data_IF_233486907693
#
_entry.id   IF_233486907693
#
_cell.length_a   1.000
_cell.length_b   1.000
_cell.length_c   1.000
_cell.angle_alpha   90.00
_cell.angle_beta   90.00
_cell.angle_gamma   90.00
#
_symmetry.space_group_name_H-M   'P 1'
#
loop_
_entity.id
_entity.type
_entity.pdbx_description
1 polymer ?
#
# COMPACT_ATOMS: atom_id res chain seq x y z
N UNK A 1 -10.72 -12.93 23.94
CA UNK A 1 -11.89 -14.12 23.01
C UNK A 1 -12.66 -13.46 22.14
N UNK A 2 -12.54 -14.04 20.65
CA UNK A 2 -12.82 -13.52 19.42
C UNK A 2 -14.19 -12.89 19.56
N UNK A 3 -14.37 -11.22 19.25
CA UNK A 3 -15.22 -10.55 18.97
C UNK A 3 -15.26 -9.94 17.11
N UNK A 4 -14.25 -10.39 16.89
CA UNK A 4 -14.14 -9.87 15.37
C UNK A 4 -14.04 -10.57 13.80
N UNK A 5 -14.62 -11.85 14.29
CA UNK A 5 -15.69 -12.37 13.32
C UNK A 5 -16.46 -12.36 12.77
N UNK A 6 -17.30 -11.94 13.61
CA UNK A 6 -18.26 -11.53 13.52
C UNK A 6 -18.92 -9.76 13.41
N UNK A 7 -19.98 -9.20 13.02
CA UNK A 7 -20.70 -8.21 12.61
C UNK A 7 -20.66 -7.47 14.42
N UNK A 8 -20.28 -6.44 15.07
CA UNK A 8 -20.89 -5.91 15.91
C UNK A 8 -22.42 -6.26 16.78
N UNK A 9 -23.21 -6.46 15.73
CA UNK A 9 -24.42 -7.16 15.51
C UNK A 9 -24.18 -8.60 16.32
N UNK A 10 -23.46 -9.26 14.98
CA UNK A 10 -23.35 -10.81 15.59
C UNK A 10 -22.81 -10.96 17.07
N UNK A 11 -22.14 -10.47 17.39
CA UNK A 11 -21.23 -10.22 18.69
C UNK A 11 -22.92 -10.20 19.36
N UNK A 12 -23.15 -8.80 19.31
CA UNK A 12 -24.65 -8.44 20.52
C UNK A 12 -25.41 -9.84 20.42
N UNK A 13 -26.00 -9.98 19.04
CA UNK A 13 -26.50 -11.54 19.09
C UNK A 13 -25.72 -13.02 19.94
N UNK A 14 -24.79 -13.00 20.13
CA UNK A 14 -24.26 -13.87 20.83
C UNK A 14 -24.20 -13.68 22.41
N UNK A 15 -24.32 -12.56 22.62
CA UNK A 15 -24.37 -11.90 23.99
C UNK A 15 -25.95 -11.59 24.67
N UNK A 16 -26.69 -11.55 23.57
CA UNK A 16 -28.16 -11.09 24.09
C UNK A 16 -28.46 -12.39 25.18
N UNK A 17 -28.21 -13.51 25.31
CA UNK A 17 -28.07 -14.45 25.71
C UNK A 17 -28.05 -14.43 27.73
N UNK A 18 -26.66 -13.64 27.41
CA UNK A 18 -26.47 -13.13 28.95
C UNK A 18 -26.77 -11.79 29.07
N UNK A 19 -28.02 -11.27 28.61
CA UNK A 19 -28.40 -9.78 28.84
C UNK A 19 -27.88 -8.35 28.63
N UNK A 20 -26.57 -8.61 27.79
CA UNK A 20 -26.00 -7.78 27.35
C UNK A 20 -26.55 -7.69 25.66
N UNK A 21 -27.55 -6.75 25.72
CA UNK A 21 -27.92 -6.01 24.69
C UNK A 21 -27.28 -4.78 24.07
N UNK A 22 -27.89 -4.35 22.79
CA UNK A 22 -26.81 -2.93 22.20
C UNK A 22 -27.03 -1.80 23.12
N UNK A 23 -28.11 -1.53 23.41
CA UNK A 23 -28.49 -0.17 24.35
C UNK A 23 -27.41 -0.07 26.17
N UNK A 24 -27.30 -1.44 26.80
CA UNK A 24 -26.98 -1.59 27.56
C UNK A 24 -25.14 -1.96 27.46
N UNK A 25 -24.57 -2.12 26.27
CA UNK A 25 -23.43 -2.10 25.58
C UNK A 25 -23.13 -0.66 25.14
N UNK A 26 -23.63 -0.08 24.73
CA UNK A 26 -23.20 1.10 24.42
C UNK A 26 -23.13 2.15 25.59
N UNK A 27 -24.07 2.09 26.45
CA UNK A 27 -23.78 2.10 27.92
C UNK A 27 -22.29 2.03 28.82
N UNK A 28 -22.16 0.95 28.95
CA UNK A 28 -20.98 1.05 29.23
C UNK A 28 -19.52 1.18 28.65
N UNK A 29 -19.80 0.88 27.21
CA UNK A 29 -18.56 1.26 26.40
C UNK A 29 -18.38 2.61 26.32
N UNK A 30 -19.86 3.74 26.87
CA UNK A 30 -19.64 5.05 26.69
C UNK A 30 -18.88 5.69 28.45
N UNK A 31 -19.39 4.63 28.92
CA UNK A 31 -18.66 4.82 30.51
C UNK A 31 -17.34 4.36 30.51
N UNK A 32 -16.81 3.36 29.70
CA UNK A 32 -15.17 3.07 29.46
C UNK A 32 -14.63 4.48 29.32
N UNK A 33 -15.25 4.86 27.74
CA UNK A 33 -14.59 5.70 26.90
C UNK A 33 -14.42 7.21 27.43
N UNK A 34 -14.97 7.75 28.00
CA UNK A 34 -15.16 8.86 28.97
C UNK A 34 -13.94 8.95 30.46
N UNK A 35 -13.84 7.60 30.17
CA UNK A 35 -13.15 7.29 31.95
C UNK A 35 -13.80 7.78 33.13
N UNK A 36 -15.09 7.55 32.86
CA UNK A 36 -16.00 8.07 34.36
C UNK A 36 -15.67 7.32 35.64
N UNK A 37 -15.48 5.70 35.63
CA UNK A 37 -14.29 5.08 36.73
C UNK A 37 -13.27 5.81 37.52
N UNK A 38 -12.81 6.75 36.48
CA UNK A 38 -11.65 7.64 37.41
C UNK A 38 -12.15 9.11 38.45
N UNK A 39 -13.80 9.67 38.05
CA UNK A 39 -14.39 10.17 38.93
C UNK A 39 -15.11 9.29 39.96
N UNK A 40 -15.71 8.28 39.48
CA UNK A 40 -16.36 7.08 40.55
C UNK A 40 -15.76 6.66 41.43
N UNK A 41 -14.14 6.74 41.54
CA UNK A 41 -13.04 5.88 42.16
C UNK A 41 -13.00 4.32 41.83
N UNK A 42 -13.77 3.99 40.69
CA UNK A 42 -14.09 2.49 40.54
C UNK A 42 -12.77 1.56 39.63
N UNK A 43 -12.35 0.60 39.47
CA UNK A 43 -11.43 0.01 38.70
C UNK A 43 -11.67 -1.07 38.02
N UNK A 44 -11.77 -1.09 36.99
CA UNK A 44 -11.81 -3.06 36.25
C UNK A 44 -10.70 -3.95 36.16
N UNK A 45 -11.10 -5.62 36.29
CA UNK A 45 -10.15 -6.42 36.31
C UNK A 45 -9.29 -6.71 35.57
N UNK A 46 -9.20 -6.27 34.63
CA UNK A 46 -8.20 -6.25 32.98
C UNK A 46 -7.87 -4.96 32.33
N UNK A 47 -7.99 -3.72 32.84
CA UNK A 47 -7.84 -2.72 32.75
C UNK A 47 -6.56 -2.14 32.48
N UNK A 48 -5.84 -1.64 31.87
CA UNK A 48 -4.34 -0.62 32.15
C UNK A 48 -4.81 0.60 33.20
N UNK A 49 -5.92 1.03 33.23
CA UNK A 49 -6.34 2.28 34.18
C UNK A 49 -6.05 1.77 35.86
N UNK A 50 -5.98 0.69 35.80
CA UNK A 50 -6.50 -0.44 37.11
C UNK A 50 -4.80 -0.10 38.01
N UNK A 51 -4.38 -0.74 37.04
CA UNK A 51 -2.53 -0.97 37.27
C UNK A 51 -1.81 0.75 37.40
N UNK A 52 -2.21 1.82 36.41
CA UNK A 52 -1.65 3.12 36.89
C UNK A 52 -2.46 3.77 37.96
N UNK A 53 -3.20 3.52 38.56
CA UNK A 53 -4.29 4.22 39.59
C UNK A 53 -3.19 3.16 41.15
N UNK A 54 -3.06 1.82 40.78
CA UNK A 54 -2.28 1.27 41.91
C UNK A 54 -1.29 1.66 41.82
N UNK A 55 -0.48 2.37 41.26
CA UNK A 55 0.79 2.24 40.59
C UNK A 55 2.06 1.58 40.71
N UNK A 56 1.29 0.35 40.14
CA UNK A 56 1.99 -0.74 39.61
C UNK A 56 2.41 -0.60 38.45
N UNK A 57 4.21 -0.22 38.69
CA UNK A 57 4.89 0.18 36.89
C UNK A 57 5.54 -0.88 36.33
N UNK A 58 5.77 -2.19 37.21
CA UNK A 58 6.46 -3.18 37.06
C UNK A 58 5.69 -4.59 37.17
N UNK A 59 6.22 -5.96 36.46
CA UNK A 59 5.81 -7.23 36.70
C UNK A 59 5.74 -7.40 38.53
N UNK A 60 6.87 -7.09 39.05
CA UNK A 60 7.35 -7.38 40.42
C UNK A 60 6.63 -6.57 41.34
N UNK A 61 6.29 -5.15 41.02
CA UNK A 61 5.26 -4.71 41.54
C UNK A 61 3.65 -5.27 41.78
N UNK A 62 3.87 -5.87 41.06
CA UNK A 62 2.23 -6.27 40.64
C UNK A 62 2.08 -7.99 41.16
N UNK A 63 3.05 -8.44 41.34
CA UNK A 63 3.66 -9.86 42.03
C UNK A 63 3.33 -9.56 42.92
N UNK A 64 4.17 -8.28 43.74
CA UNK A 64 4.44 -7.79 45.36
C UNK A 64 2.83 -7.70 45.79
N UNK A 65 2.51 -7.16 45.14
CA UNK A 65 0.71 -6.94 45.45
C UNK A 65 -0.03 -8.26 45.79
N UNK A 66 0.08 -9.30 45.46
CA UNK A 66 -0.56 -10.38 45.90
C UNK A 66 0.30 -11.19 47.12
N UNK A 67 -0.11 -11.79 48.09
CA UNK A 67 0.41 -12.79 48.88
C UNK A 67 0.56 -14.19 48.06
N UNK A 68 0.14 -14.80 46.99
CA UNK A 68 1.09 -15.75 45.93
C UNK A 68 0.18 -15.85 44.48
N UNK A 69 0.94 -16.14 43.82
CA UNK A 69 0.43 -16.42 42.08
C UNK A 69 0.74 -17.56 41.93
N UNK A 70 -0.19 -18.07 41.53
CA UNK A 70 -0.07 -19.66 41.35
C UNK A 70 -0.59 -19.85 39.55
N UNK A 71 0.46 -20.86 39.17
CA UNK A 71 0.34 -21.58 37.15
C UNK A 71 -0.15 -22.52 37.19
N UNK A 72 -1.07 -22.49 36.22
CA UNK A 72 -2.02 -23.38 35.75
C UNK A 72 -0.94 -24.47 34.66
N UNK A 73 0.16 -23.94 34.15
CA UNK A 73 1.07 -25.10 33.58
C UNK A 73 2.10 -25.02 34.28
N UNK A 74 2.87 -24.46 35.74
CA UNK A 74 3.86 -24.37 36.20
C UNK A 74 3.97 -24.83 37.44
N UNK A 75 4.65 -25.63 38.09
CA UNK A 75 4.70 -25.60 39.71
C UNK A 75 5.16 -24.23 40.51
N UNK A 76 5.90 -23.27 39.63
CA UNK A 76 6.53 -22.44 40.05
C UNK A 76 4.96 -21.34 40.74
N UNK A 77 5.18 -20.64 41.55
CA UNK A 77 4.67 -19.66 42.19
C UNK A 77 5.57 -18.38 42.66
N UNK A 78 4.73 -17.59 42.81
CA UNK A 78 5.54 -15.82 43.17
C UNK A 78 4.60 -15.77 44.14
N UNK A 79 5.57 -15.14 44.92
CA UNK A 79 5.11 -14.55 46.56
C UNK A 79 5.06 -13.22 46.49
N UNK A 80 4.28 -12.56 47.18
CA UNK A 80 4.84 -11.62 47.50
C UNK A 80 3.88 -10.96 49.15
N UNK A 81 4.02 -9.49 49.07
CA UNK A 81 4.08 -9.01 50.41
C UNK A 81 2.56 -8.94 50.43
N UNK A 82 1.56 -8.78 49.80
CA UNK A 82 0.20 -8.29 49.35
C UNK A 82 -0.30 -9.40 50.45
N UNK A 83 -2.17 -9.05 50.11
CA UNK A 83 -3.36 -9.99 50.53
C UNK A 83 -3.92 -10.91 49.32
N UNK A 84 -3.72 -10.66 48.10
CA UNK A 84 -4.54 -10.75 46.69
C UNK A 84 -4.05 -12.19 46.46
N UNK A 85 -4.91 -13.30 45.94
CA UNK A 85 -4.39 -14.64 45.42
C UNK A 85 -4.52 -13.87 43.72
N UNK A 86 -3.73 -14.74 43.36
CA UNK A 86 -3.61 -14.83 42.41
C UNK A 86 -3.53 -16.27 41.18
N UNK A 87 -4.06 -16.26 39.99
CA UNK A 87 -3.91 -17.22 39.32
C UNK A 87 -3.62 -17.08 37.77
N UNK A 88 -2.77 -17.42 37.23
CA UNK A 88 -2.33 -17.32 35.53
C UNK A 88 -2.11 -18.40 35.24
N UNK A 89 -2.02 -18.33 34.08
CA UNK A 89 -1.75 -19.80 33.27
C UNK A 89 -0.25 -20.50 32.84
N UNK A 90 0.57 -19.28 32.66
CA UNK A 90 2.21 -19.22 32.62
C UNK A 90 2.49 -18.05 33.68
N UNK A 91 3.68 -17.89 33.47
CA UNK A 91 4.70 -17.00 33.85
C UNK A 91 4.75 -15.90 32.40
N UNK A 92 5.22 -16.49 31.08
CA UNK A 92 5.19 -15.75 29.92
C UNK A 92 3.85 -14.90 29.95
N UNK A 93 2.74 -15.85 29.89
CA UNK A 93 1.26 -15.21 29.96
C UNK A 93 1.03 -14.03 30.80
N UNK A 94 1.18 -14.04 32.11
CA UNK A 94 1.74 -13.33 33.03
C UNK A 94 2.29 -12.12 32.62
N UNK A 95 3.33 -12.33 32.19
CA UNK A 95 4.61 -11.21 31.63
C UNK A 95 4.06 -10.40 30.62
N UNK A 96 2.91 -10.79 29.53
CA UNK A 96 2.45 -9.79 28.52
C UNK A 96 1.08 -9.71 29.23
N UNK A 97 0.25 -9.82 30.14
CA UNK A 97 -0.99 -9.61 30.66
C UNK A 97 -0.92 -9.18 31.96
N UNK A 98 -0.27 -8.73 32.58
CA UNK A 98 -0.45 -8.04 34.15
C UNK A 98 -0.64 -6.47 34.09
N UNK A 99 -0.32 -5.85 32.87
CA UNK A 99 -0.37 -4.47 32.55
C UNK A 99 -2.03 -4.05 32.91
N UNK A 100 -2.90 -5.30 32.33
CA UNK A 100 -3.81 -5.15 31.53
C UNK A 100 -3.94 -4.24 30.00
N UNK A 101 -5.18 -4.29 29.57
CA UNK A 101 -6.10 -3.85 28.21
C UNK A 101 -5.91 -2.30 28.13
N UNK A 102 -6.04 -1.74 27.15
CA UNK A 102 -6.58 -0.30 27.46
C UNK A 102 -7.81 -0.38 26.85
N UNK A 103 -8.67 -0.87 27.49
CA UNK A 103 -10.24 -0.74 27.19
C UNK A 103 -11.12 0.15 27.05
N UNK A 104 -10.67 1.07 27.25
CA UNK A 104 -10.96 2.84 26.94
C UNK A 104 -10.75 3.40 25.60
N UNK A 105 -9.44 3.17 25.06
CA UNK A 105 -9.18 2.99 23.58
C UNK A 105 -10.11 2.26 22.80
N UNK A 106 -10.21 0.72 23.00
CA UNK A 106 -10.90 -0.33 22.43
C UNK A 106 -12.77 0.75 22.56
N UNK A 107 -13.13 1.10 23.62
CA UNK A 107 -14.53 1.29 23.93
C UNK A 107 -14.66 2.87 23.03
N UNK A 108 -13.60 3.74 23.10
CA UNK A 108 -13.89 4.78 21.83
C UNK A 108 -13.97 4.04 20.25
N UNK A 109 -13.31 3.15 19.86
CA UNK A 109 -13.65 2.20 18.78
C UNK A 109 -14.64 2.01 18.23
N UNK A 110 -15.04 0.93 19.83
CA UNK A 110 -16.61 0.46 19.39
C UNK A 110 -17.62 1.31 19.16
N UNK A 111 -17.89 2.16 19.93
CA UNK A 111 -18.69 3.14 19.89
C UNK A 111 -18.51 4.55 18.91
N UNK A 112 -17.38 4.51 18.00
CA UNK A 112 -17.58 4.94 17.06
C UNK A 112 -17.84 4.18 15.74
N UNK A 113 -17.61 2.73 16.08
CA UNK A 113 -18.45 1.96 15.00
C UNK A 113 -19.76 2.22 14.95
N UNK A 114 -19.89 1.80 16.25
CA UNK A 114 -21.44 1.29 16.58
C UNK A 114 -22.70 2.82 16.01
N UNK A 115 -21.91 4.04 16.35
CA UNK A 115 -22.47 5.35 16.22
C UNK A 115 -22.96 5.78 14.63
N UNK A 116 -21.66 5.28 14.07
CA UNK A 116 -21.06 5.67 12.57
C UNK A 116 -20.67 5.00 11.34
N UNK A 117 -20.85 3.65 11.75
CA UNK A 117 -20.42 2.34 10.93
C UNK A 117 -19.08 2.54 10.62
N UNK A 118 -18.60 1.37 10.48
CA UNK A 118 -17.06 1.44 9.81
C UNK A 118 -17.23 1.99 8.77
N UNK A 119 -16.11 3.21 9.42
CA UNK A 119 -16.04 4.40 8.20
C UNK A 119 -14.83 3.31 7.18
N UNK A 120 -14.95 3.95 5.85
CA UNK A 120 -14.68 3.08 4.65
C UNK A 120 -15.26 1.72 4.27
N UNK A 121 -16.48 1.03 4.61
CA UNK A 121 -17.89 0.60 3.91
C UNK A 121 -17.69 0.73 2.58
N UNK A 122 -17.50 1.89 2.18
CA UNK A 122 -17.51 2.30 0.74
C UNK A 122 -16.00 2.85 -0.08
N UNK A 123 -15.09 2.42 0.41
CA UNK A 123 -13.68 2.37 0.09
C UNK A 123 -13.36 0.80 -0.05
N UNK A 124 -14.54 0.01 -0.47
CA UNK A 124 -14.10 -1.08 -1.33
C UNK A 124 -13.02 -1.02 -2.21
N UNK A 125 -12.23 -0.99 -1.74
CA UNK A 125 -10.96 -2.08 -2.95
C UNK A 125 -12.08 -3.32 -3.07
N UNK A 126 -13.04 -3.13 -4.30
CA UNK A 126 -13.76 -4.40 -5.04
C UNK A 126 -12.42 -5.44 -4.82
N UNK A 127 -12.33 -6.63 -3.86
CA UNK A 127 -11.21 -7.54 -5.06
C UNK A 127 -11.59 -7.41 -6.20
N UNK A 128 -10.52 -7.33 -7.06
CA UNK A 128 -10.72 -7.77 -8.49
C UNK A 128 -11.08 -8.88 -8.99
N UNK A 129 -11.99 -9.37 -9.45
CA UNK A 129 -12.82 -10.43 -9.99
C UNK A 129 -11.95 -12.25 -9.97
N UNK A 130 -10.96 -11.95 -10.20
CA UNK A 130 -9.76 -13.10 -10.64
C UNK A 130 -8.98 -13.06 -9.14
N UNK A 131 -9.33 -14.07 -8.31
CA UNK A 131 -7.91 -14.70 -7.31
C UNK A 131 -7.48 -16.10 -7.97
N UNK A 132 -6.39 -15.56 -8.13
CA UNK A 132 -5.21 -16.50 -9.22
C UNK A 132 -4.51 -15.83 -10.17
N UNK A 133 -4.98 -14.90 -10.04
CA UNK A 133 -4.09 -13.97 -11.33
C UNK A 133 -3.12 -13.10 -11.10
N UNK A 134 -2.70 -12.83 -9.63
CA UNK A 134 -1.97 -12.23 -9.74
C UNK A 134 -0.84 -13.20 -8.66
N UNK A 135 0.84 -12.61 -8.72
CA UNK A 135 1.58 -13.37 -7.91
C UNK A 135 1.31 -13.20 -6.41
N UNK A 136 1.62 -14.00 -5.54
CA UNK A 136 1.65 -14.40 -3.57
C UNK A 136 2.70 -13.40 -3.28
N UNK A 137 2.47 -12.74 -2.57
CA UNK A 137 3.45 -12.41 -1.78
C UNK A 137 3.46 -12.80 -0.30
N UNK A 138 4.57 -13.24 0.16
CA UNK A 138 5.07 -14.24 0.53
C UNK A 138 5.97 -13.52 1.87
N UNK A 139 5.43 -12.87 3.58
CA UNK A 139 6.82 -12.19 3.95
C UNK A 139 7.10 -13.48 5.15
N UNK A 140 8.41 -13.66 5.20
CA UNK A 140 9.03 -14.80 6.46
C UNK A 140 9.60 -14.09 7.40
N UNK A 141 9.00 -14.27 8.77
CA UNK A 141 9.23 -14.09 9.72
C UNK A 141 9.38 -12.63 9.95
N UNK A 142 8.25 -11.78 9.30
CA UNK A 142 8.21 -10.32 9.59
C UNK A 142 8.03 -9.78 10.82
N UNK A 143 8.98 -8.69 11.30
CA UNK A 143 9.53 -8.27 12.20
C UNK A 143 8.42 -7.56 12.89
N UNK A 144 7.92 -6.80 12.43
CA UNK A 144 7.17 -5.62 12.53
C UNK A 144 5.81 -5.41 12.24
N UNK A 145 4.36 -5.45 13.12
CA UNK A 145 2.88 -5.69 12.01
C UNK A 145 2.96 -4.36 11.51
N UNK A 146 3.41 -3.59 11.86
CA UNK A 146 3.09 -1.91 10.88
C UNK A 146 3.76 -2.37 10.05
N UNK A 147 5.04 -2.99 9.20
CA UNK A 147 5.40 -3.36 8.32
C UNK A 147 4.40 -4.31 7.70
N UNK A 148 3.80 -5.10 7.95
CA UNK A 148 3.26 -5.87 7.08
C UNK A 148 2.18 -5.37 6.96
N UNK A 149 1.36 -4.07 7.38
CA UNK A 149 0.16 -2.86 7.29
C UNK A 149 0.81 -2.23 5.85
N UNK A 150 1.78 -1.59 6.10
CA UNK A 150 2.77 -0.76 4.83
C UNK A 150 2.86 -2.09 3.50
N UNK A 151 3.22 -2.85 3.69
CA UNK A 151 3.33 -4.01 2.42
C UNK A 151 2.12 -4.48 2.18
N UNK A 152 1.06 -4.79 2.89
CA UNK A 152 -0.72 -4.54 2.56
C UNK A 152 -0.96 -3.38 1.71
N UNK A 153 -0.67 -1.89 1.88
CA UNK A 153 -1.14 -1.00 1.19
C UNK A 153 0.16 -0.83 0.08
N UNK A 154 0.72 -0.96 -0.33
CA UNK A 154 1.76 -1.07 -0.88
C UNK A 154 1.57 -2.22 -2.20
N UNK A 155 0.83 -3.37 -1.53
CA UNK A 155 -0.11 -4.40 -2.83
C UNK A 155 -1.11 -3.76 -3.24
N UNK A 156 -1.88 -3.31 -2.20
CA UNK A 156 -3.37 -2.54 -2.55
C UNK A 156 -2.64 -1.56 -3.66
N UNK A 157 -2.16 -0.77 -3.76
CA UNK A 157 -1.67 0.51 -4.66
C UNK A 157 -2.06 0.09 -5.65
N UNK A 158 -1.02 -1.34 -5.79
CA UNK A 158 -0.52 -1.93 -7.20
C UNK A 158 -1.62 -3.28 -7.67
N UNK A 159 -2.41 -3.81 -7.13
CA UNK A 159 -3.27 -4.80 -7.64
C UNK A 159 -2.98 -5.95 -7.40
N UNK A 160 -2.14 -6.10 -6.30
CA UNK A 160 -1.66 -7.87 -5.39
C UNK A 160 -2.81 -8.00 -4.32
N UNK A 161 -2.94 -9.15 -4.12
CA UNK A 161 -4.13 -9.20 -2.75
C UNK A 161 -3.80 -10.26 -2.13
N UNK A 162 -2.62 -11.74 -2.23
CA UNK A 162 -2.51 -12.62 -1.60
C UNK A 162 -1.58 -12.70 -1.01
N UNK A 163 -1.66 -12.50 0.25
CA UNK A 163 -0.69 -12.67 1.23
C UNK A 163 -0.46 -13.49 2.14
N UNK A 164 0.42 -13.86 2.19
CA UNK A 164 1.08 -14.83 2.91
C UNK A 164 2.08 -14.83 4.43
N UNK A 165 2.08 -14.98 5.46
CA UNK A 165 2.74 -14.80 6.25
C UNK A 165 3.25 -16.28 7.24
N UNK A 166 4.76 -16.45 7.21
CA UNK A 166 5.53 -17.43 7.40
C UNK A 166 6.16 -16.83 8.90
N UNK A 167 5.58 -18.09 10.22
CA UNK A 167 5.57 -17.45 11.78
C UNK A 167 5.98 -15.71 11.82
N UNK A 168 4.77 -14.60 11.28
CA UNK A 168 4.93 -13.35 12.01
C UNK A 168 5.03 -13.66 13.55
N UNK A 169 6.13 -12.27 13.99
CA UNK A 169 6.95 -12.11 15.31
C UNK A 169 5.89 -11.99 15.86
N UNK A 170 5.25 -10.78 15.74
CA UNK A 170 3.95 -10.11 16.48
C UNK A 170 2.40 -11.27 16.44
N UNK A 171 2.72 -12.36 15.86
CA UNK A 171 1.75 -13.16 16.08
C UNK A 171 -0.31 -12.55 14.89
N UNK A 172 -0.62 -13.27 14.15
CA UNK A 172 -1.52 -13.19 13.24
C UNK A 172 -3.38 -13.60 13.49
N UNK A 173 -4.23 -12.94 13.38
CA UNK A 173 -4.25 -11.50 12.81
C UNK A 173 -3.60 -10.27 14.15
N UNK A 174 -3.13 -9.21 12.80
CA UNK A 174 -2.56 -7.91 13.96
C UNK A 174 -3.21 -6.89 13.83
N UNK A 175 -3.51 -5.76 14.61
CA UNK A 175 -4.40 -5.16 14.18
C UNK A 175 -3.52 -3.73 14.36
N UNK A 176 -2.04 -3.95 14.55
CA UNK A 176 -1.59 -3.12 14.27
C UNK A 176 -0.97 -2.81 13.02
N UNK A 177 -1.09 -4.09 12.10
CA UNK A 177 -1.35 -4.09 10.76
C UNK A 177 -1.78 -3.54 10.05
N UNK A 178 -3.31 -3.96 10.45
CA UNK A 178 -4.65 -3.53 10.05
C UNK A 178 -4.78 -1.84 9.89
N UNK A 179 -4.23 -0.97 11.13
CA UNK A 179 -4.07 0.17 11.14
C UNK A 179 -3.23 0.91 9.98
N UNK A 180 -2.02 0.23 10.10
CA UNK A 180 -0.92 1.07 9.24
C UNK A 180 -1.13 0.55 7.83
N UNK A 181 -1.96 -0.74 7.62
CA UNK A 181 -2.73 -0.92 5.83
C UNK A 181 -3.37 0.38 5.35
N UNK A 182 -3.88 1.63 6.55
CA UNK A 182 -4.32 2.39 6.20
C UNK A 182 -5.56 2.35 4.48
N UNK A 183 -6.45 1.35 4.86
CA UNK A 183 -7.56 1.16 3.83
C UNK A 183 -7.22 -0.23 3.25
N UNK A 184 -6.18 -0.27 2.99
CA UNK A 184 -5.65 -1.75 2.44
C UNK A 184 -6.32 -3.08 3.26
N UNK A 185 -7.45 -2.85 4.30
CA UNK A 185 -7.68 -4.05 5.00
C UNK A 185 -8.10 -5.19 4.89
N UNK A 186 -8.91 -5.07 3.40
CA UNK A 186 -8.75 -6.51 2.32
C UNK A 186 -7.72 -7.00 2.67
N UNK A 187 -6.55 -7.17 2.16
CA UNK A 187 -5.48 -7.52 2.16
C UNK A 187 -5.13 -8.17 3.62
N UNK A 188 -5.16 -7.24 4.37
CA UNK A 188 -4.65 -8.10 6.13
C UNK A 188 -6.13 -9.21 6.13
N UNK A 189 -6.94 -8.65 6.12
CA UNK A 189 -8.44 -9.38 6.35
C UNK A 189 -8.22 -10.98 5.94
N UNK A 190 -8.08 -10.96 4.34
CA UNK A 190 -7.38 -11.97 3.82
C UNK A 190 -6.51 -12.40 3.43
N UNK A 191 -5.55 -12.06 4.57
CA UNK A 191 -3.89 -12.57 4.75
C UNK A 191 -3.78 -13.59 5.65
N UNK A 192 -2.56 -15.25 5.09
CA UNK A 192 -2.89 -16.25 5.70
C UNK A 192 -1.73 -16.10 6.67
N UNK A 193 -1.81 -16.60 7.77
CA UNK A 193 -0.28 -17.21 8.53
C UNK A 193 -0.03 -18.41 8.40
N UNK A 194 1.05 -19.35 8.42
CA UNK A 194 1.68 -20.31 8.41
C UNK A 194 2.31 -20.50 9.55
N UNK A 195 2.39 -21.62 10.16
CA UNK A 195 3.87 -22.36 10.98
C UNK A 195 5.07 -22.33 10.34
N UNK A 196 4.59 -22.94 8.90
CA UNK A 196 6.21 -23.24 8.51
C UNK A 196 6.27 -22.94 7.24
N UNK A 197 7.64 -22.13 6.28
CA UNK A 197 8.25 -22.05 5.15
C UNK A 197 7.21 -23.00 3.72
N UNK A 198 7.53 -24.11 3.94
CA UNK A 198 6.73 -24.95 3.52
C UNK A 198 6.06 -24.99 2.98
N UNK A 199 4.27 -25.07 3.97
CA UNK A 199 2.98 -24.79 3.90
C UNK A 199 3.31 -23.14 3.25
N UNK A 200 3.81 -22.23 3.54
CA UNK A 200 3.25 -21.35 2.89
C UNK A 200 3.80 -21.12 0.82
N UNK A 201 4.67 -22.56 0.82
CA UNK A 201 4.55 -22.78 -0.75
C UNK A 201 3.87 -23.37 -1.21
N UNK A 202 3.04 -23.58 -0.69
CA UNK A 202 1.70 -25.08 -1.11
C UNK A 202 1.31 -24.52 -2.13
N UNK A 203 0.98 -25.05 -3.49
CA UNK A 203 0.37 -25.12 -4.70
C UNK A 203 1.10 -23.86 -5.71
N UNK A 204 1.90 -23.30 -5.06
CA UNK A 204 3.01 -22.71 -5.88
C UNK A 204 4.05 -23.70 -7.19
N UNK A 205 4.01 -22.74 -8.31
CA UNK A 205 4.68 -23.92 -9.28
C UNK A 205 6.32 -23.14 -9.59
N UNK A 206 5.78 -22.22 -9.54
CA UNK A 206 7.51 -20.66 -9.69
C UNK A 206 7.46 -19.74 -8.31
N UNK A 207 8.56 -19.82 -7.69
CA UNK A 207 8.68 -18.77 -6.45
C UNK A 207 10.12 -17.77 -6.92
N UNK A 208 10.14 -16.42 -6.49
CA UNK A 208 11.27 -15.88 -6.87
C UNK A 208 11.90 -15.14 -5.58
N UNK A 209 13.14 -14.95 -5.10
CA UNK A 209 13.69 -15.18 -3.54
C UNK A 209 14.02 -13.19 -3.58
N UNK A 210 13.67 -12.49 -3.27
CA UNK A 210 14.30 -11.03 -3.14
C UNK A 210 15.17 -10.97 -2.29
N UNK A 211 16.81 -10.63 -2.64
CA UNK A 211 17.65 -10.34 -1.82
C UNK A 211 18.64 -8.82 -2.63
N UNK A 212 19.39 -8.53 -1.53
CA UNK A 212 20.07 -7.39 -2.25
C UNK A 212 21.44 -7.97 -2.09
N UNK A 213 21.72 -9.27 -1.50
CA UNK A 213 22.83 -10.26 -1.24
C UNK A 213 24.01 -11.02 -2.09
N UNK A 214 24.88 -10.65 -3.24
CA UNK A 214 25.58 -11.91 -3.49
C UNK A 214 25.11 -13.52 -3.30
N UNK A 215 24.99 -14.65 -3.70
CA UNK A 215 25.12 -15.67 -2.87
C UNK A 215 24.95 -16.59 -4.02
N UNK A 216 26.41 -17.22 -3.55
CA UNK A 216 26.89 -18.31 -4.26
C UNK A 216 26.04 -19.53 -4.79
N UNK A 217 24.90 -19.06 -5.66
CA UNK A 217 24.14 -19.93 -5.83
C UNK A 217 23.69 -19.79 -7.49
N UNK A 218 23.70 -21.62 -7.93
CA UNK A 218 23.51 -21.40 -9.47
C UNK A 218 21.93 -21.14 -10.07
N UNK A 219 21.78 -20.03 -9.86
CA UNK A 219 20.15 -19.77 -10.50
C UNK A 219 19.92 -18.52 -11.01
N UNK A 220 18.88 -18.32 -11.73
CA UNK A 220 19.25 -17.02 -12.69
C UNK A 220 18.66 -15.81 -11.62
N UNK A 221 19.38 -14.54 -11.97
CA UNK A 221 19.39 -13.47 -10.90
C UNK A 221 18.49 -12.34 -11.84
N UNK A 222 17.85 -12.05 -11.84
CA UNK A 222 16.44 -11.52 -12.52
C UNK A 222 16.29 -9.96 -11.73
N UNK A 223 16.22 -8.98 -12.60
CA UNK A 223 15.76 -7.20 -11.95
C UNK A 223 14.26 -7.56 -11.75
N UNK A 224 13.67 -6.73 -11.09
CA UNK A 224 12.08 -6.84 -10.60
C UNK A 224 11.31 -6.87 -11.88
N UNK A 225 11.61 -5.82 -13.07
CA UNK A 225 11.05 -6.09 -14.37
C UNK A 225 11.16 -7.29 -14.73
N UNK A 226 12.04 -7.97 -14.57
CA UNK A 226 12.34 -9.50 -15.23
C UNK A 226 11.23 -10.61 -14.63
N UNK A 227 11.27 -10.31 -13.37
CA UNK A 227 10.91 -11.06 -12.52
C UNK A 227 9.13 -11.32 -12.68
N UNK A 228 9.17 -9.53 -13.03
CA UNK A 228 7.28 -9.91 -12.78
C UNK A 228 7.10 -10.35 -14.41
N UNK A 229 8.20 -10.28 -15.71
CA UNK A 229 7.60 -10.28 -16.80
C UNK A 229 7.28 -12.15 -16.71
N UNK A 230 8.37 -12.55 -16.26
CA UNK A 230 7.91 -14.28 -16.45
C UNK A 230 7.06 -14.28 -14.98
N UNK A 231 7.10 -14.22 -14.30
CA UNK A 231 5.61 -14.40 -13.90
C UNK A 231 4.47 -14.33 -14.46
N UNK A 232 4.35 -13.57 -15.02
CA UNK A 232 3.28 -12.67 -15.87
C UNK A 232 2.84 -14.16 -16.79
N UNK A 233 3.84 -14.25 -17.84
CA UNK A 233 3.98 -15.16 -18.63
C UNK A 233 3.75 -16.43 -17.86
N UNK A 234 3.99 -16.99 -16.67
CA UNK A 234 3.71 -17.79 -16.15
C UNK A 234 2.05 -18.03 -15.58
N UNK A 235 1.56 -17.02 -15.41
CA UNK A 235 0.72 -17.23 -14.66
C UNK A 235 -0.52 -17.17 -15.81
N UNK A 236 -0.49 -16.40 -17.23
CA UNK A 236 -1.02 -17.32 -18.45
C UNK A 236 -0.87 -18.31 -18.81
N UNK A 237 -0.01 -18.58 -18.84
CA UNK A 237 0.15 -20.31 -18.55
C UNK A 237 -0.62 -21.34 -17.70
N UNK A 238 -1.68 -20.48 -16.56
CA UNK A 238 -1.85 -21.43 -15.55
C UNK A 238 -1.31 -21.75 -14.53
N UNK A 239 -0.20 -21.32 -14.49
CA UNK A 239 0.61 -21.66 -13.21
C UNK A 239 -0.18 -20.25 -11.92
N UNK A 240 0.35 -21.33 -10.95
CA UNK A 240 1.10 -19.69 -10.01
C UNK A 240 2.29 -19.60 -9.35
N UNK A 241 2.44 -18.18 -9.60
CA UNK A 241 3.72 -18.07 -8.75
C UNK A 241 3.58 -17.25 -7.76
N UNK A 242 5.17 -17.17 -7.45
CA UNK A 242 5.15 -16.33 -5.53
C UNK A 242 6.65 -15.41 -5.45
N UNK A 243 6.33 -14.75 -4.47
CA UNK A 243 7.57 -13.97 -4.52
C UNK A 243 7.92 -13.68 -2.83
N UNK A 244 9.02 -14.50 -2.42
CA UNK A 244 9.12 -14.66 -0.97
C UNK A 244 10.23 -12.65 -0.73
N UNK A 245 9.78 -12.26 -0.06
CA UNK A 245 10.95 -11.40 1.00
C UNK A 245 10.98 -11.60 2.54
N UNK A 246 12.12 -11.81 2.89
CA UNK A 246 12.67 -12.12 4.11
C UNK A 246 12.72 -10.80 5.40
N UNK A 247 13.17 -11.06 6.65
CA UNK A 247 12.97 -10.09 7.59
C UNK A 247 13.76 -9.23 7.20
N UNK A 248 13.54 -7.80 7.69
CA UNK A 248 13.92 -6.91 7.63
C UNK A 248 15.43 -6.53 8.09
N UNK A 249 16.46 -7.04 9.17
CA UNK A 249 17.40 -7.32 9.47
C UNK A 249 18.80 -7.89 8.77
N UNK A 250 18.06 -9.70 8.57
CA UNK A 250 18.67 -10.63 7.91
C UNK A 250 18.36 -11.08 6.73
N UNK A 251 17.42 -10.51 5.75
CA UNK A 251 16.77 -10.95 4.73
C UNK A 251 16.13 -12.70 4.54
N UNK A 252 15.86 -13.30 3.29
CA UNK A 252 15.84 -14.50 3.68
C UNK A 252 17.14 -15.50 3.78
N UNK A 253 16.89 -16.47 4.55
CA UNK A 253 18.01 -17.68 4.78
C UNK A 253 18.37 -18.66 3.62
N UNK A 254 19.63 -19.20 3.44
CA UNK A 254 19.86 -19.24 2.56
C UNK A 254 19.37 -20.87 2.33
N UNK A 255 18.68 -21.52 3.06
CA UNK A 255 17.65 -22.36 2.01
C UNK A 255 16.57 -22.02 1.53
N UNK A 256 15.83 -20.86 1.92
CA UNK A 256 14.56 -20.36 1.43
C UNK A 256 15.01 -19.83 0.10
N UNK A 257 16.36 -19.06 0.00
CA UNK A 257 16.54 -18.64 -1.39
C UNK A 257 16.97 -19.97 -1.76
N UNK A 258 17.54 -21.30 -1.56
CA UNK A 258 17.56 -22.60 -2.08
C UNK A 258 16.33 -23.14 -2.99
N UNK A 259 15.37 -22.77 -2.09
CA UNK A 259 13.40 -23.08 -2.69
C UNK A 259 13.32 -22.30 -3.45
N UNK A 260 13.47 -21.17 -3.66
CA UNK A 260 12.99 -20.65 -4.60
C UNK A 260 13.70 -20.98 -6.70
N UNK A 261 12.99 -20.62 -7.41
CA UNK A 261 13.29 -20.94 -8.80
C UNK A 261 14.49 -19.56 -9.39
N UNK A 262 13.98 -18.54 -8.88
CA UNK A 262 15.46 -17.47 -9.28
C UNK A 262 15.36 -16.83 -7.76
N UNK A 263 16.18 -15.57 -8.24
CA UNK A 263 16.74 -14.66 -7.33
C UNK A 263 15.93 -13.23 -8.20
N UNK A 264 15.18 -12.80 -7.10
CA UNK A 264 14.99 -10.66 -8.03
C UNK A 264 16.14 -9.93 -6.88
N UNK A 265 16.67 -9.27 -7.90
CA UNK A 265 17.67 -8.78 -6.93
C UNK A 265 17.14 -6.77 -7.60
N UNK A 266 17.24 -5.67 -6.93
CA UNK A 266 16.93 -4.71 -7.08
C UNK A 266 18.32 -3.87 -7.68
N UNK A 267 18.47 -3.22 -8.74
CA UNK A 267 19.40 -2.07 -8.85
C UNK A 267 19.75 -0.90 -8.00
N UNK A 268 20.23 -1.31 -7.26
CA UNK A 268 20.41 -0.09 -6.02
C UNK A 268 21.55 0.21 -5.47
N UNK A 269 22.02 1.20 -4.59
CA UNK A 269 23.44 2.14 -4.28
C UNK A 269 23.92 0.89 -3.73
N UNK A 270 25.17 0.09 -3.99
CA UNK A 270 25.79 -0.75 -3.37
C UNK A 270 26.46 -0.32 -1.99
N UNK A 271 26.24 0.95 -1.76
CA UNK A 271 26.80 1.67 -0.43
C UNK A 271 26.23 1.62 0.11
N UNK A 272 24.62 1.20 -0.16
CA UNK A 272 23.19 1.07 0.44
C UNK A 272 22.28 0.28 -0.24
N UNK A 273 22.53 -0.92 -0.31
CA UNK A 273 21.61 -1.98 -0.56
C UNK A 273 20.66 -2.28 0.07
N UNK A 274 20.18 -2.13 1.33
CA UNK A 274 18.92 -2.65 2.16
C UNK A 274 17.86 -2.04 2.31
N UNK A 275 16.83 -2.27 1.02
CA UNK A 275 15.85 -1.70 1.47
C UNK A 275 14.75 -2.23 2.10
N UNK A 276 13.57 -1.03 2.66
CA UNK A 276 12.56 -1.48 3.41
C UNK A 276 11.72 -2.76 3.11
N UNK A 277 11.12 -3.46 3.67
CA UNK A 277 10.08 -4.75 3.53
C UNK A 277 9.40 -4.18 2.69
N UNK A 278 8.21 -3.03 2.99
CA UNK A 278 7.30 -2.39 2.30
C UNK A 278 7.81 -1.73 0.81
N UNK A 279 8.80 -1.40 0.83
CA UNK A 279 9.68 -0.46 0.01
C UNK A 279 10.00 -1.53 -1.48
N UNK A 280 10.14 -2.80 -0.48
CA UNK A 280 10.96 -4.22 -1.92
C UNK A 280 10.00 -4.63 -1.99
N UNK A 281 8.70 -4.71 -2.02
CA UNK A 281 7.30 -5.42 -2.14
C UNK A 281 6.92 -4.02 -3.24
N UNK A 282 6.69 -2.66 -2.60
CA UNK A 282 6.55 -1.65 -3.71
C UNK A 282 6.99 -1.86 -4.97
N UNK A 283 8.43 -1.60 -5.32
CA UNK A 283 9.10 -2.09 -6.49
C UNK A 283 8.32 -3.21 -7.22
N UNK A 284 8.36 -4.40 -6.93
CA UNK A 284 7.84 -5.48 -7.37
C UNK A 284 6.08 -5.24 -7.90
N UNK A 285 5.52 -4.78 -6.86
CA UNK A 285 3.83 -4.66 -7.24
C UNK A 285 3.81 -3.76 -8.08
N UNK A 286 4.90 -2.12 -8.18
CA UNK A 286 4.81 -1.18 -9.25
C UNK A 286 5.28 -1.97 -10.57
N UNK A 287 6.38 -2.87 -10.65
CA UNK A 287 6.14 -3.52 -11.91
C UNK A 287 5.49 -4.07 -12.49
N UNK A 288 4.26 -4.96 -11.20
CA UNK A 288 3.60 -5.72 -11.49
C UNK A 288 2.77 -4.62 -12.22
N UNK A 289 1.52 -3.81 -11.53
CA UNK A 289 0.69 -3.16 -12.52
C UNK A 289 1.30 -2.26 -13.71
N UNK A 290 2.58 -1.77 -13.76
CA UNK A 290 3.39 -0.98 -14.84
C UNK A 290 2.79 -1.96 -15.86
N UNK A 291 3.39 -3.25 -15.93
CA UNK A 291 3.28 -4.57 -16.80
C UNK A 291 2.01 -5.13 -17.53
N UNK A 292 0.59 -4.47 -16.43
CA UNK A 292 -0.77 -5.13 -16.85
C UNK A 292 -1.43 -4.37 -17.91
N UNK A 293 -1.07 -3.59 -18.23
CA UNK A 293 -1.74 -3.37 -19.83
C UNK A 293 -2.88 -2.22 -19.46
N UNK A 294 -3.67 -2.61 -17.96
CA UNK A 294 -4.42 -1.74 -17.99
C UNK A 294 -4.56 -0.58 -16.66
N UNK A 295 -3.31 -0.23 -16.26
CA UNK A 295 -2.97 0.76 -15.40
C UNK A 295 -3.23 2.24 -16.19
N UNK A 296 -3.82 2.84 -15.08
CA UNK A 296 -4.04 4.61 -15.37
C UNK A 296 -3.36 4.98 -14.83
N UNK A 297 -2.49 6.39 -15.47
CA UNK A 297 -1.84 7.16 -14.41
C UNK A 297 -2.53 8.14 -13.84
N UNK A 298 -2.25 8.05 -12.35
CA UNK A 298 -3.37 8.71 -11.83
C UNK A 298 -4.21 8.59 -11.11
N UNK A 299 -5.49 8.74 -10.32
CA UNK A 299 -6.44 8.42 -9.82
C UNK A 299 -7.55 8.70 -10.79
N UNK A 300 -8.43 7.64 -11.54
CA UNK A 300 -9.70 7.85 -11.95
C UNK A 300 -10.78 8.30 -11.90
N UNK A 301 -11.45 9.29 -11.42
CA UNK A 301 -13.02 9.90 -11.02
C UNK A 301 -13.96 9.17 -11.82
N UNK A 302 -15.49 9.25 -11.91
CA UNK A 302 -16.38 9.85 -12.74
C UNK A 302 -16.38 10.48 -13.37
N UNK A 303 -15.70 11.23 -13.96
CA UNK A 303 -15.28 12.47 -14.31
C UNK A 303 -13.77 12.56 -15.41
N UNK A 304 -13.04 11.36 -15.46
CA UNK A 304 -12.33 11.83 -15.94
C UNK A 304 -11.76 10.26 -16.60
N UNK A 305 -11.18 10.17 -17.59
CA UNK A 305 -10.50 8.99 -18.80
C UNK A 305 -9.29 8.90 -18.00
N UNK A 306 -8.67 7.26 -17.97
CA UNK A 306 -7.75 6.75 -17.80
C UNK A 306 -6.77 7.83 -19.03
N UNK A 307 -5.32 7.93 -18.07
CA UNK A 307 -4.67 8.50 -18.61
C UNK A 307 -3.16 7.57 -18.70
N UNK A 308 -2.48 7.75 -20.22
CA UNK A 308 -1.47 7.10 -20.56
C UNK A 308 -0.33 8.42 -20.50
N UNK A 309 1.25 7.44 -20.51
CA UNK A 309 1.93 8.75 -20.85
C UNK A 309 2.38 9.32 -22.53
N UNK A 310 2.60 10.89 -22.27
CA UNK A 310 2.95 11.42 -23.32
C UNK A 310 1.91 12.66 -23.42
N UNK A 311 1.57 13.11 -24.53
CA UNK A 311 1.11 14.84 -24.85
C UNK A 311 -0.85 14.98 -24.45
N UNK A 312 -0.94 15.40 -23.79
CA UNK A 312 -2.66 15.51 -23.87
C UNK A 312 -3.24 16.49 -24.72
N UNK A 313 -3.69 15.58 -25.84
CA UNK A 313 -4.08 16.37 -27.26
C UNK A 313 -5.57 16.97 -27.64
N UNK A 314 -6.64 16.33 -26.04
CA UNK A 314 -7.99 16.72 -25.61
C UNK A 314 -8.53 16.01 -27.23
N UNK A 315 -8.07 14.82 -27.41
CA UNK A 315 -8.96 14.29 -28.44
C UNK A 315 -8.70 14.66 -29.67
N UNK A 316 -8.04 15.71 -30.28
CA UNK A 316 -7.41 16.14 -31.52
C UNK A 316 -6.49 15.48 -31.98
N UNK A 317 -6.68 15.03 -33.18
CA UNK A 317 -5.79 13.99 -34.11
C UNK A 317 -4.52 14.80 -34.39
N UNK A 318 -3.32 14.14 -34.90
CA UNK A 318 -2.06 14.88 -35.19
C UNK A 318 -2.32 15.21 -36.34
N UNK A 319 -2.20 16.24 -36.89
CA UNK A 319 -2.12 17.56 -37.96
C UNK A 319 -1.82 16.25 -39.17
N UNK A 320 -2.01 16.64 -40.26
CA UNK A 320 -1.64 15.47 -41.65
C UNK A 320 -0.56 16.74 -41.93
N UNK A 321 -0.04 16.04 -42.77
CA UNK A 321 1.65 15.95 -43.75
C UNK A 321 0.95 17.64 -44.49
N UNK A 322 0.00 17.56 -45.18
CA UNK A 322 -0.74 18.32 -46.11
C UNK A 322 -1.19 19.65 -45.25
N UNK A 323 -1.58 19.60 -44.23
CA UNK A 323 -2.02 20.83 -43.75
C UNK A 323 -0.61 21.16 -42.94
N UNK A 324 0.03 20.65 -42.64
CA UNK A 324 1.41 21.49 -41.77
C UNK A 324 2.49 22.05 -43.08
N UNK A 325 2.50 21.29 -44.22
CA UNK A 325 3.14 21.77 -45.87
C UNK A 325 1.83 23.59 -46.02
N UNK A 326 0.79 22.77 -45.82
CA UNK A 326 -0.08 24.21 -46.14
C UNK A 326 0.40 25.29 -45.10
N UNK A 327 0.26 25.32 -43.89
CA UNK A 327 1.14 26.15 -42.51
C UNK A 327 2.35 26.38 -43.05
N UNK A 328 3.32 25.82 -43.56
CA UNK A 328 4.70 26.22 -44.07
C UNK A 328 4.28 27.14 -45.09
N UNK A 329 3.46 26.75 -46.45
CA UNK A 329 3.27 27.93 -47.54
C UNK A 329 3.07 29.03 -46.92
N UNK A 330 1.85 29.44 -46.02
CA UNK A 330 1.04 30.38 -45.31
C UNK A 330 2.45 31.40 -44.71
N UNK A 331 2.91 30.95 -43.84
CA UNK A 331 4.17 31.26 -42.70
C UNK A 331 5.03 32.07 -43.83
N UNK A 332 5.70 31.09 -44.34
CA UNK A 332 6.80 31.65 -45.74
C UNK A 332 6.67 32.76 -46.13
N UNK A 333 5.46 32.72 -47.07
CA UNK A 333 4.89 34.01 -48.21
C UNK A 333 4.90 35.21 -47.12
N UNK A 334 3.99 34.98 -45.82
CA UNK A 334 4.08 35.99 -44.83
C UNK A 334 5.20 36.78 -44.53
N UNK A 335 6.83 35.96 -44.40
CA UNK A 335 7.62 36.19 -43.29
C UNK A 335 8.01 36.68 -44.40
N UNK A 336 8.23 36.27 -45.58
CA UNK A 336 9.16 37.00 -47.14
C UNK A 336 8.82 38.26 -47.01
N UNK A 337 6.90 38.43 -47.31
CA UNK A 337 6.21 39.55 -47.54
C UNK A 337 6.53 40.62 -46.36
N UNK A 338 7.33 40.68 -45.61
CA UNK A 338 7.72 41.09 -44.05
C UNK A 338 9.42 41.55 -43.96
N UNK A 339 10.00 40.88 -45.30
CA UNK A 339 11.64 41.10 -45.10
C UNK A 339 12.26 40.07 -43.94
N UNK A 340 11.42 39.22 -43.70
CA UNK A 340 12.44 37.93 -42.64
C UNK A 340 13.52 37.61 -42.97
N UNK A 341 13.77 37.35 -44.39
CA UNK A 341 14.55 36.21 -44.83
C UNK A 341 15.46 37.71 -45.76
N UNK A 342 16.44 37.97 -44.73
CA UNK A 342 17.27 38.79 -45.51
C UNK A 342 18.58 38.56 -44.33
N UNK A 343 20.04 38.48 -45.27
CA UNK A 343 20.55 38.38 -46.45
C UNK A 343 19.84 36.94 -47.36
N UNK A 344 19.77 37.36 -48.31
CA UNK A 344 18.95 36.40 -49.21
C UNK A 344 19.92 34.81 -48.98
N UNK A 345 20.66 34.76 -49.08
CA UNK A 345 21.94 33.64 -49.21
C UNK A 345 21.31 32.99 -47.90
N UNK A 346 20.84 33.47 -46.57
CA UNK A 346 19.98 32.46 -45.72
C UNK A 346 19.03 32.31 -45.54
N UNK A 347 18.53 32.54 -46.42
CA UNK A 347 16.73 32.22 -46.71
C UNK A 347 16.40 30.80 -46.27
N UNK A 348 17.56 29.85 -47.38
CA UNK A 348 17.40 28.21 -46.92
C UNK A 348 17.49 27.49 -45.80
N UNK A 349 18.22 28.25 -45.44
CA UNK A 349 18.82 27.80 -43.46
C UNK A 349 17.61 28.01 -42.76
N UNK A 350 17.37 28.90 -42.60
CA UNK A 350 16.15 29.81 -42.01
C UNK A 350 14.97 28.98 -42.48
N UNK A 351 14.76 28.96 -43.64
CA UNK A 351 13.29 28.02 -43.69
C UNK A 351 13.56 26.97 -43.02
N UNK A 352 14.77 25.83 -43.60
CA UNK A 352 14.85 24.64 -42.91
C UNK A 352 14.87 24.48 -41.53
N UNK A 353 15.33 25.32 -40.81
CA UNK A 353 15.22 25.67 -39.41
C UNK A 353 13.91 25.53 -38.95
N UNK A 354 13.72 26.46 -39.64
CA UNK A 354 11.94 26.86 -39.27
C UNK A 354 10.75 25.47 -39.25
N UNK A 355 11.11 24.73 -40.60
CA UNK A 355 10.67 24.14 -40.70
C UNK A 355 10.28 22.58 -40.10
N UNK A 356 11.81 22.34 -39.16
CA UNK A 356 12.24 21.53 -38.53
C UNK A 356 11.65 21.92 -36.91
N UNK A 357 11.43 22.51 -36.52
CA UNK A 357 11.67 23.26 -35.22
C UNK A 357 9.40 23.20 -35.13
N UNK A 358 9.20 23.37 -36.44
CA UNK A 358 7.67 22.88 -36.42
C UNK A 358 7.22 21.58 -36.51
N UNK A 359 8.17 20.85 -37.27
CA UNK A 359 7.66 19.29 -37.61
C UNK A 359 8.29 18.77 -36.46
N UNK A 360 9.16 19.01 -35.54
CA UNK A 360 9.63 18.49 -34.24
C UNK A 360 8.36 18.29 -33.13
N UNK A 361 7.40 19.37 -33.21
CA UNK A 361 6.53 19.72 -32.31
C UNK A 361 5.43 18.71 -32.20
N UNK A 362 4.92 17.66 -33.23
CA UNK A 362 4.20 16.67 -33.31
C UNK A 362 2.75 17.67 -32.93
N UNK A 363 2.67 18.59 -33.70
CA UNK A 363 1.19 19.66 -33.77
C UNK A 363 -0.34 18.58 -34.04
N UNK A 364 -1.19 18.90 -33.34
CA UNK A 364 -2.56 18.46 -33.68
C UNK A 364 -3.08 19.47 -34.69
N UNK A 365 -4.32 18.88 -35.74
CA UNK A 365 -4.85 19.76 -36.37
C UNK A 365 -5.43 20.82 -35.99
N UNK A 366 -5.76 20.83 -34.91
CA UNK A 366 -6.38 22.30 -33.87
C UNK A 366 -4.99 23.15 -33.56
N UNK A 367 -4.21 22.92 -33.08
CA UNK A 367 -2.77 23.49 -33.22
C UNK A 367 -2.60 24.36 -34.23
N UNK A 368 -2.50 23.53 -35.63
CA UNK A 368 -1.96 24.07 -36.69
C UNK A 368 -3.24 25.35 -37.18
N UNK A 369 -4.39 24.91 -36.64
CA UNK A 369 -5.40 25.78 -37.52
C UNK A 369 -4.95 27.34 -36.17
N UNK A 370 -4.63 26.83 -35.31
CA UNK A 370 -4.43 27.93 -34.36
C UNK A 370 -2.69 28.91 -34.52
N UNK A 371 -2.07 28.39 -34.98
CA UNK A 371 -1.07 28.60 -36.05
C UNK A 371 -1.11 29.48 -37.15
N UNK A 372 -1.97 29.12 -37.98
CA UNK A 372 -2.47 29.66 -38.74
C UNK A 372 -3.10 31.19 -38.28
N UNK A 373 -4.20 31.15 -37.54
CA UNK A 373 -4.57 32.34 -37.36
C UNK A 373 -4.22 33.08 -36.90
N UNK A 374 -3.12 32.69 -35.96
CA UNK A 374 -2.03 33.95 -35.30
C UNK A 374 -1.31 34.64 -36.84
N UNK A 375 -0.73 33.72 -37.76
CA UNK A 375 -0.14 34.33 -38.66
C UNK A 375 -1.07 34.98 -39.31
N UNK A 376 -2.02 35.21 -39.78
CA UNK A 376 -3.54 35.99 -40.15
C UNK A 376 -3.07 36.82 -39.51
N UNK A 377 -3.38 36.58 -38.37
CA UNK A 377 -3.82 38.36 -36.92
C UNK A 377 -2.94 38.98 -37.40
N UNK A 378 -1.50 38.65 -37.21
CA UNK A 378 -0.27 39.55 -37.13
C UNK A 378 0.10 40.54 -38.34
N UNK A 379 -0.43 39.65 -39.36
CA UNK A 379 -0.62 40.47 -40.79
C UNK A 379 -1.44 41.17 -41.04
N UNK A 380 -2.48 40.79 -40.51
CA UNK A 380 -3.96 41.88 -40.65
C UNK A 380 -3.50 43.16 -39.58
N UNK A 381 -3.02 43.43 -38.45
CA UNK A 381 -2.67 43.99 -37.58
C UNK A 381 -2.05 45.12 -37.67
N UNK A 382 -1.03 44.69 -38.67
CA UNK A 382 0.09 45.79 -39.98
C UNK A 382 -0.42 46.13 -40.71
N UNK A 383 -1.71 45.72 -41.10
CA UNK A 383 -2.29 46.62 -42.32
C UNK A 383 -3.61 47.36 -41.88
N UNK A 384 -4.01 47.41 -40.69
CA UNK A 384 -5.03 48.31 -40.03
C UNK A 384 -4.11 49.66 -39.20
N UNK A 385 -3.30 49.67 -39.23
CA UNK A 385 -2.05 50.51 -38.67
C UNK A 385 -1.65 51.45 -39.79
N UNK A 386 -2.02 50.98 -40.73
CA UNK A 386 -2.22 52.11 -41.86
C UNK A 386 -3.09 52.92 -42.66
N UNK A 387 -3.88 53.77 -41.81
CA UNK A 387 -4.50 54.99 -42.37
C UNK A 387 -3.27 55.46 -42.68
N UNK A 388 -3.10 55.61 -44.17
CA UNK A 388 -2.46 56.87 -44.54
C UNK A 388 -3.18 58.20 -43.91
N UNK A 389 -2.19 59.44 -44.30
CA UNK A 389 -1.97 60.42 -43.38
C UNK A 389 -3.23 61.62 -43.17
#
# INVERSE_FOLDING_TARGET
MVAHEHTIDAAITRWSSVGLDRELLEEVLVYCAERRCEADRVTCPGCRLRTEKQGLKTLDDFAASHAEITFASSPVRLRGTGTRQGTAESLEHLARTWAGEEYWFWARRVIRKLRHGIRRADQTGEPVPNAGESPVVILVRPQLAENIGMVARAMANFGLEDLRLVEPRDGWPNEKARVAASGANFIIDGGQAYSTFKDALAGLHWVCATTARQRDLAKPVLTPEQAVSEMRRRLAEGQRCGILFGPERNGLETEEVANADAVMMAPVNPNFASLNLAQAVLLASYEWMKQAGGGTLGRVTTYEAPLQPGTRDRGSPPATKEELMAFFEHLERELEAQGFFNPPEKRPSMVQNMRTMFTRMGATEQEIRTLRGIVKTLVHAKRSGRRSP
#
